data_IF_663626136764
#
_entry.id   IF_663626136764
#
_cell.length_a   1.000
_cell.length_b   1.000
_cell.length_c   1.000
_cell.angle_alpha   90.00
_cell.angle_beta   90.00
_cell.angle_gamma   90.00
#
_symmetry.space_group_name_H-M   'P 1'
#
loop_
_entity.id
_entity.type
_entity.pdbx_description
1 polymer ?
#
# COMPACT_ATOMS: atom_id res chain seq x y z
N UNK A 1 -26.94 39.40 -1.44
CA UNK A 1 -26.37 38.71 -2.52
C UNK A 1 -25.43 37.72 -1.93
N UNK A 2 -25.92 36.98 -1.97
CA UNK A 2 -25.06 35.02 -1.50
C UNK A 2 -23.63 35.30 -2.11
N UNK A 3 -22.72 35.59 -2.30
CA UNK A 3 -21.98 35.43 -2.95
C UNK A 3 -20.96 33.92 -3.13
N UNK A 4 -20.88 33.40 -3.95
CA UNK A 4 -20.53 32.39 -4.28
C UNK A 4 -19.51 31.59 -3.43
N UNK A 5 -19.93 30.75 -1.90
CA UNK A 5 -19.42 30.42 -1.14
C UNK A 5 -18.43 29.23 -1.84
N UNK A 6 -19.22 28.33 -2.58
CA UNK A 6 -18.90 26.62 -2.70
C UNK A 6 -17.29 27.35 -4.20
N UNK A 7 -17.93 28.30 -4.56
CA UNK A 7 -16.43 28.76 -5.61
C UNK A 7 -14.72 28.56 -4.57
N UNK A 8 -15.05 30.25 -3.33
CA UNK A 8 -14.30 30.05 -2.73
C UNK A 8 -13.91 28.77 -1.71
N UNK A 9 -14.49 28.24 -1.41
CA UNK A 9 -14.31 26.48 -0.89
C UNK A 9 -13.54 26.08 -1.78
N UNK A 10 -13.94 26.17 -3.00
CA UNK A 10 -13.13 24.99 -3.53
C UNK A 10 -11.70 25.78 -4.24
N UNK A 11 -11.62 26.70 -3.93
CA UNK A 11 -10.03 27.61 -4.26
C UNK A 11 -9.45 27.68 -3.16
N UNK A 12 -10.19 27.73 -1.82
CA UNK A 12 -9.07 27.44 -0.62
C UNK A 12 -9.36 25.93 -0.45
N UNK A 13 -9.74 24.63 -0.70
CA UNK A 13 -9.01 23.73 -0.77
C UNK A 13 -8.35 23.37 -1.70
N UNK A 14 -8.17 23.66 -2.98
CA UNK A 14 -7.25 23.65 -4.15
C UNK A 14 -5.92 23.90 -3.64
N UNK A 15 -6.08 25.60 -2.91
CA UNK A 15 -4.55 25.90 -2.40
C UNK A 15 -4.49 25.05 -0.93
N UNK A 16 -4.99 24.56 -0.38
CA UNK A 16 -4.82 23.78 1.09
C UNK A 16 -4.23 22.64 0.60
N UNK A 17 -4.71 21.69 -0.67
CA UNK A 17 -4.30 20.09 -1.08
C UNK A 17 -2.95 20.60 -1.55
N UNK A 18 -2.44 21.84 -2.35
CA UNK A 18 -1.55 22.07 -3.33
C UNK A 18 -0.42 22.36 -2.30
N UNK A 19 -0.99 23.15 -1.35
CA UNK A 19 0.68 23.44 -0.16
C UNK A 19 0.63 22.33 0.60
N UNK A 20 -0.50 21.14 0.69
CA UNK A 20 0.01 20.18 1.81
C UNK A 20 0.30 19.20 1.16
N UNK A 21 0.10 18.76 -0.52
CA UNK A 21 0.71 17.88 -1.02
C UNK A 21 2.49 18.38 -1.37
N UNK A 22 2.72 19.94 -1.34
CA UNK A 22 3.70 20.03 -1.55
C UNK A 22 5.34 20.00 0.01
N UNK A 23 4.28 19.96 1.07
CA UNK A 23 5.08 19.62 2.21
C UNK A 23 4.98 18.70 2.60
N UNK A 24 4.22 17.65 2.14
CA UNK A 24 4.52 16.11 2.48
C UNK A 24 4.48 15.31 0.91
N UNK A 25 5.22 15.96 0.20
CA UNK A 25 5.87 15.59 -1.14
C UNK A 25 6.53 14.14 -0.64
N UNK A 26 7.08 13.71 0.52
CA UNK A 26 8.27 13.25 0.81
C UNK A 26 8.18 11.64 1.36
N UNK A 27 7.82 10.64 1.03
CA UNK A 27 7.11 9.21 1.54
C UNK A 27 8.04 9.00 2.83
N UNK A 28 7.27 8.82 3.75
CA UNK A 28 8.36 8.54 5.17
C UNK A 28 9.55 7.89 5.08
N UNK A 29 9.32 6.93 4.10
CA UNK A 29 9.66 5.47 4.13
C UNK A 29 10.59 5.45 3.32
N UNK A 30 10.34 6.02 1.74
CA UNK A 30 11.03 6.40 0.83
C UNK A 30 12.10 7.42 0.33
N UNK A 31 11.76 8.53 1.36
CA UNK A 31 13.09 9.24 1.56
C UNK A 31 12.57 9.91 0.78
N UNK A 32 12.14 10.26 -0.64
CA UNK A 32 11.80 10.75 -1.89
C UNK A 32 9.76 10.57 -1.92
N UNK A 33 9.74 11.43 -3.28
CA UNK A 33 8.79 10.83 -3.54
C UNK A 33 7.73 10.08 -3.81
N UNK A 34 6.82 9.73 -3.43
CA UNK A 34 6.35 7.78 -4.00
C UNK A 34 6.12 8.16 -5.45
N UNK A 35 6.72 6.86 -6.41
CA UNK A 35 6.74 6.52 -8.04
C UNK A 35 5.19 6.51 -7.73
N UNK A 36 4.91 7.32 -8.98
CA UNK A 36 3.04 6.89 -9.96
C UNK A 36 2.76 5.56 -9.64
N UNK A 37 1.93 4.97 -9.64
CA UNK A 37 1.35 4.06 -9.30
C UNK A 37 0.91 3.53 -10.58
N UNK A 38 0.91 2.54 -11.20
CA UNK A 38 0.86 1.78 -12.62
C UNK A 38 -0.75 1.54 -12.53
N UNK A 39 -1.59 2.13 -13.71
CA UNK A 39 -2.83 1.60 -14.28
C UNK A 39 -3.10 0.42 -14.08
N UNK A 40 -2.36 -0.59 -14.16
CA UNK A 40 -2.73 -1.89 -13.66
C UNK A 40 -3.37 -2.36 -12.50
N UNK A 41 -2.88 -1.53 -11.41
CA UNK A 41 -3.27 -1.78 -10.14
C UNK A 41 -4.91 -1.62 -10.31
N UNK A 42 -5.41 -0.75 -11.28
CA UNK A 42 -7.15 -0.74 -11.46
C UNK A 42 -7.63 -1.78 -11.68
N UNK A 43 -6.82 -2.90 -12.29
CA UNK A 43 -7.55 -4.21 -12.75
C UNK A 43 -7.51 -5.65 -11.46
N UNK A 44 -6.69 -4.97 -10.25
CA UNK A 44 -6.91 -6.01 -9.29
C UNK A 44 -8.18 -5.23 -8.42
N UNK A 45 -8.57 -6.72 -7.61
CA UNK A 45 -9.49 -6.58 -6.63
C UNK A 45 -9.30 -5.64 -5.82
N UNK A 46 -10.26 -5.27 -5.36
CA UNK A 46 -10.18 -4.28 -4.23
C UNK A 46 -9.87 -4.88 -2.92
N UNK A 47 -9.40 -5.96 -2.61
CA UNK A 47 -8.98 -6.30 -1.67
C UNK A 47 -7.41 -6.21 -1.30
N UNK A 48 -7.29 -6.40 -2.81
CA UNK A 48 -5.70 -6.80 -2.99
C UNK A 48 -5.25 -5.35 -3.21
N UNK A 49 -5.65 -4.33 -3.90
CA UNK A 49 -5.28 -2.96 -4.08
C UNK A 49 -5.42 -2.11 -2.37
N UNK A 50 -5.83 -2.61 -1.74
CA UNK A 50 -6.51 -2.17 -0.45
C UNK A 50 -4.58 -2.86 0.40
N UNK A 51 -4.81 -4.22 0.11
CA UNK A 51 -3.42 -4.71 0.78
C UNK A 51 -2.03 -4.17 0.48
N UNK A 52 -2.19 -3.75 -0.94
CA UNK A 52 -1.15 -3.23 -1.53
C UNK A 52 -0.39 -1.58 -1.24
N UNK A 53 -1.54 -0.95 -0.90
CA UNK A 53 -2.16 0.51 -0.03
C UNK A 53 -1.41 0.21 0.88
N UNK A 54 -1.85 -0.47 1.99
CA UNK A 54 -1.74 -0.98 3.31
C UNK A 54 0.09 -0.95 3.62
N UNK A 55 -0.01 -1.59 2.87
CA UNK A 55 1.84 -2.53 2.37
C UNK A 55 2.54 -0.94 2.22
N UNK A 56 2.27 -0.23 1.27
CA UNK A 56 3.28 1.39 0.67
C UNK A 56 3.33 2.10 1.97
N UNK A 57 2.02 2.25 2.74
CA UNK A 57 1.87 3.24 4.04
C UNK A 57 2.59 2.54 5.33
N UNK A 58 2.78 1.17 5.35
CA UNK A 58 3.22 0.21 6.71
C UNK A 58 2.40 0.06 7.68
N UNK A 59 1.16 0.08 7.24
CA UNK A 59 -0.17 -0.18 7.90
C UNK A 59 -1.02 -1.55 7.48
N UNK A 60 0.22 -2.46 6.86
CA UNK A 60 -0.09 -3.77 6.53
C UNK A 60 0.20 -5.07 7.98
N UNK A 61 -1.22 -5.93 8.43
CA UNK A 61 -0.79 -7.11 9.17
C UNK A 61 0.38 -7.66 8.73
N UNK A 62 0.67 -8.07 7.58
CA UNK A 62 1.80 -8.69 7.02
C UNK A 62 2.89 -8.28 7.43
N UNK A 63 3.43 -7.05 7.89
CA UNK A 63 4.13 -6.60 8.78
C UNK A 63 4.74 -6.28 10.10
N UNK A 64 5.53 -7.06 10.45
CA UNK A 64 5.94 -7.61 11.89
C UNK A 64 5.88 -6.05 12.64
N UNK A 65 6.38 -5.65 12.75
CA UNK A 65 6.20 -4.16 13.21
C UNK A 65 4.62 -3.35 13.39
N UNK A 66 4.04 -3.63 12.37
CA UNK A 66 2.72 -2.81 12.29
C UNK A 66 1.46 -4.03 13.10
N UNK A 67 1.88 -5.25 12.94
CA UNK A 67 1.12 -6.55 13.62
C UNK A 67 1.36 -6.56 15.05
N UNK A 68 3.02 -6.01 15.67
CA UNK A 68 2.80 -6.01 16.86
C UNK A 68 2.76 -4.89 17.96
N UNK A 69 2.59 -3.71 16.85
CA UNK A 69 1.81 -2.63 17.43
C UNK A 69 0.38 -2.50 17.59
N UNK A 70 0.07 -3.10 16.72
CA UNK A 70 -1.47 -3.65 16.91
C UNK A 70 -2.24 -4.54 17.74
N UNK A 71 -1.38 -5.30 18.05
CA UNK A 71 -1.58 -6.96 19.18
C UNK A 71 -0.62 -6.56 20.42
N UNK A 72 -0.19 -4.79 20.46
CA UNK A 72 0.46 -4.22 21.85
C UNK A 72 1.27 -4.98 22.42
N UNK A 73 2.54 -5.81 21.47
CA UNK A 73 3.69 -6.85 22.38
C UNK A 73 4.57 -6.33 21.14
N UNK A 74 5.92 -6.72 21.64
CA UNK A 74 7.14 -6.64 21.26
C UNK A 74 7.33 -7.25 19.88
N UNK A 75 8.30 -6.78 18.74
CA UNK A 75 8.44 -7.07 17.59
C UNK A 75 9.26 -8.43 17.60
N UNK A 76 9.31 -10.10 17.06
CA UNK A 76 9.43 -11.06 17.40
C UNK A 76 10.93 -10.66 16.07
N UNK A 77 11.77 -11.31 16.10
CA UNK A 77 12.83 -11.07 15.55
C UNK A 77 12.28 -12.44 14.41
N UNK A 78 12.96 -12.04 12.85
CA UNK A 78 12.93 -12.68 11.75
C UNK A 78 13.45 -13.85 11.96
N UNK A 79 12.87 -14.78 11.66
CA UNK A 79 13.31 -16.18 11.33
C UNK A 79 14.33 -16.59 10.31
N UNK A 80 14.87 -15.65 9.23
CA UNK A 80 15.53 -15.76 8.55
C UNK A 80 17.11 -15.10 8.73
N UNK A 81 17.12 -14.00 8.95
CA UNK A 81 17.95 -13.04 9.59
C UNK A 81 18.15 -12.55 10.99
N UNK A 82 17.45 -13.12 11.75
CA UNK A 82 17.15 -12.34 13.14
C UNK A 82 17.32 -11.04 13.64
N UNK A 83 16.85 -10.23 12.82
CA UNK A 83 16.63 -8.95 12.87
C UNK A 83 15.43 -8.58 13.23
N UNK A 84 14.93 -7.46 14.31
CA UNK A 84 14.06 -7.41 15.06
C UNK A 84 13.18 -5.85 14.29
N UNK A 85 13.42 -5.46 12.86
CA UNK A 85 12.90 -4.54 12.55
C UNK A 85 11.31 -4.62 12.27
N UNK A 86 11.59 -5.50 11.44
CA UNK A 86 9.82 -6.03 10.91
C UNK A 86 9.13 -4.30 10.24
N UNK A 87 9.99 -4.20 9.26
CA UNK A 87 9.69 -3.10 8.64
C UNK A 87 9.26 -3.34 7.00
N UNK A 88 8.96 -2.57 5.87
CA UNK A 88 8.83 -3.32 5.17
C UNK A 88 9.69 -3.47 4.33
N UNK A 89 10.76 -2.46 4.66
CA UNK A 89 12.27 -2.51 3.76
C UNK A 89 12.69 -4.19 4.10
N UNK A 90 12.47 -4.35 5.28
CA UNK A 90 13.34 -5.86 5.57
C UNK A 90 12.11 -7.22 5.23
N UNK A 91 10.48 -6.55 5.54
CA UNK A 91 9.95 -7.72 4.78
C UNK A 91 9.86 -7.87 3.66
N UNK A 92 10.16 -7.25 2.61
CA UNK A 92 10.81 -7.41 1.20
C UNK A 92 11.91 -7.84 0.84
N UNK A 93 12.82 -7.98 1.90
CA UNK A 93 14.27 -8.19 2.00
C UNK A 93 14.19 -9.73 2.21
N UNK A 94 13.84 -10.29 3.36
CA UNK A 94 13.56 -11.54 3.90
C UNK A 94 12.19 -12.01 3.53
N UNK A 95 11.74 -11.93 2.49
CA UNK A 95 10.49 -12.54 1.77
C UNK A 95 10.73 -13.78 1.54
N UNK A 96 9.99 -15.15 2.14
CA UNK A 96 10.10 -16.28 1.94
C UNK A 96 10.38 -17.03 0.86
N UNK A 97 9.89 -16.44 -0.27
CA UNK A 97 10.57 -16.94 -1.66
C UNK A 97 11.59 -16.85 -2.20
N UNK A 98 11.09 -15.31 -2.47
CA UNK A 98 12.03 -14.26 -3.56
C UNK A 98 12.84 -13.05 -3.05
N UNK A 99 12.97 -12.11 -2.68
CA UNK A 99 13.38 -10.95 -2.24
C UNK A 99 12.68 -9.89 -2.93
N UNK A 100 11.49 -9.08 -3.15
CA UNK A 100 10.72 -8.54 -3.95
C UNK A 100 11.29 -6.83 -3.11
N UNK A 101 11.55 -6.72 -5.11
CA UNK A 101 11.61 -5.02 -5.20
C UNK A 101 11.00 -4.46 -4.50
N UNK A 102 11.17 -3.38 -3.76
CA UNK A 102 10.46 -2.31 -3.44
C UNK A 102 9.70 -1.75 -4.75
N UNK A 103 10.19 -1.04 -5.12
CA UNK A 103 9.73 -0.31 -6.73
C UNK A 103 9.06 -1.50 -7.79
N UNK A 104 8.42 -2.55 -7.21
CA UNK A 104 7.31 -3.32 -7.85
C UNK A 104 6.01 -3.07 -7.39
N UNK A 105 6.27 -3.01 -6.06
CA UNK A 105 5.16 -2.38 -5.27
C UNK A 105 4.53 -1.12 -6.24
N UNK A 106 4.86 -0.29 -6.75
CA UNK A 106 4.48 0.97 -7.41
C UNK A 106 4.41 0.95 -8.89
N UNK A 107 5.48 0.34 -9.62
CA UNK A 107 5.58 0.30 -10.84
C UNK A 107 4.93 -1.28 -11.47
N UNK A 108 4.66 -2.21 -11.50
CA UNK A 108 4.06 -3.64 -11.01
C UNK A 108 3.31 -3.79 -10.34
N UNK A 109 2.29 -3.49 -10.00
CA UNK A 109 1.27 -4.28 -8.49
C UNK A 109 0.61 -5.57 -9.03
N UNK A 110 0.83 -5.86 -10.63
CA UNK A 110 -0.01 -7.36 -10.71
C UNK A 110 1.43 -8.45 -10.30
N UNK A 111 2.49 -8.23 -10.74
CA UNK A 111 3.37 -9.30 -10.47
C UNK A 111 4.08 -8.97 -8.71
N UNK A 112 3.85 -8.18 -7.91
CA UNK A 112 3.43 -7.78 -6.35
C UNK A 112 2.67 -8.66 -5.81
N UNK A 113 1.47 -8.52 -6.47
CA UNK A 113 0.61 -8.98 -5.84
C UNK A 113 0.55 -10.50 -6.09
N UNK A 114 0.89 -10.96 -6.94
CA UNK A 114 0.90 -12.45 -7.01
C UNK A 114 2.29 -13.07 -6.41
N UNK A 115 3.31 -12.79 -6.71
CA UNK A 115 4.80 -12.50 -5.37
C UNK A 115 4.04 -12.66 -3.95
N UNK A 116 3.11 -12.27 -3.21
CA UNK A 116 2.35 -11.80 -2.45
C UNK A 116 1.49 -12.65 -2.34
N UNK A 117 1.24 -13.62 -3.07
CA UNK A 117 -0.26 -14.50 -3.30
C UNK A 117 -1.73 -13.97 -2.66
N UNK A 118 -1.41 -12.79 -2.98
CA UNK A 118 -2.81 -12.30 -3.36
C UNK A 118 -3.60 -12.27 -4.08
N UNK A 119 -4.51 -12.21 -4.47
CA UNK A 119 -6.06 -12.62 -5.14
C UNK A 119 -5.36 -11.06 -6.28
N UNK A 120 -5.29 -11.90 -7.49
CA UNK A 120 -5.02 -10.87 -8.63
C UNK A 120 -6.33 -10.98 -10.06
N UNK A 121 -7.19 -12.24 -9.95
CA UNK A 121 -8.59 -11.91 -10.40
C UNK A 121 -9.46 -11.95 -9.78
N UNK A 122 -10.84 -11.14 -9.55
CA UNK A 122 -11.98 -11.13 -9.08
C UNK A 122 -12.45 -12.55 -9.18
N UNK A 123 -12.43 -12.36 -7.73
CA UNK A 123 -13.51 -14.10 -7.32
C UNK A 123 -15.22 -13.94 -8.03
N UNK A 124 -14.71 -14.81 -9.18
CA UNK A 124 -15.76 -15.28 -10.35
C UNK A 124 -16.43 -16.56 -9.58
N UNK A 125 -17.62 -16.59 -8.62
CA UNK A 125 -18.65 -17.43 -8.19
C UNK A 125 -18.97 -18.13 -10.00
N UNK A 126 -18.43 -18.71 -10.03
CA UNK A 126 -18.95 -19.86 -11.29
C UNK A 126 -20.36 -19.90 -11.13
N UNK A 127 -21.39 -19.67 -11.64
CA UNK A 127 -22.55 -20.04 -11.35
C UNK A 127 -22.73 -21.72 -11.87
N UNK A 128 -23.30 -22.18 -11.24
CA UNK A 128 -23.74 -23.93 -11.17
C UNK A 128 -25.14 -23.31 -12.18
N UNK A 129 -24.61 -23.08 -13.31
CA UNK A 129 -26.34 -23.40 -13.80
C UNK A 129 -26.42 -25.01 -14.67
N UNK A 130 -27.14 -25.59 -13.68
CA UNK A 130 -27.78 -26.72 -14.25
C UNK A 130 -28.82 -26.51 -15.43
N UNK A 131 -28.78 -27.40 -16.53
CA UNK A 131 -29.41 -26.77 -17.81
C UNK A 131 -28.92 -28.46 -18.17
#
# INVERSE_FOLDING_TARGET
>A
MRGDTRAVQKKNHKSFVKSYLSNHGIHPILGRQPPALSEEESTLPRNTRVELARLRAERSLLLEKYKAKVENRPVVSCIKCNDDVGDLKHFLKCYPVKPLPMSKLWKDPVAAATALGLAVTPFDPGGDADS
#
